data_IF_621595909398
#
_entry.id   IF_621595909398
#
_cell.length_a   1.000
_cell.length_b   1.000
_cell.length_c   1.000
_cell.angle_alpha   90.00
_cell.angle_beta   90.00
_cell.angle_gamma   90.00
#
_symmetry.space_group_name_H-M   'P 1'
#
loop_
_entity.id
_entity.type
_entity.pdbx_description
1 polymer ?
#
# COMPACT_ATOMS: atom_id res chain seq x y z
N UNK A 1 -7.69 21.53 -10.55
CA UNK A 1 -7.75 20.81 -11.87
C UNK A 1 -7.74 19.47 -11.46
N UNK A 2 -8.99 18.61 -11.97
CA UNK A 2 -8.77 17.43 -11.42
C UNK A 2 -7.69 16.72 -12.58
N UNK A 3 -6.58 15.66 -11.98
CA UNK A 3 -6.05 15.10 -12.92
C UNK A 3 -6.47 13.84 -13.37
N UNK A 4 -6.33 13.75 -14.46
CA UNK A 4 -6.71 12.08 -14.75
C UNK A 4 -5.73 10.80 -13.88
N UNK A 5 -6.37 10.14 -13.06
CA UNK A 5 -5.18 9.24 -12.28
C UNK A 5 -4.82 9.74 -11.39
N UNK A 6 -5.29 11.01 -10.74
CA UNK A 6 -4.32 11.64 -9.21
C UNK A 6 -3.15 12.36 -10.57
N UNK A 7 -2.97 11.91 -11.78
CA UNK A 7 -1.45 12.54 -11.74
C UNK A 7 -0.36 11.32 -12.35
N UNK A 8 -0.54 9.77 -12.06
CA UNK A 8 -0.08 8.48 -12.19
C UNK A 8 0.10 8.18 -13.88
N UNK A 9 1.01 8.31 -14.22
CA UNK A 9 1.76 8.38 -16.01
C UNK A 9 1.86 6.75 -15.35
N UNK A 10 1.71 6.09 -16.56
CA UNK A 10 1.78 4.41 -16.91
C UNK A 10 1.34 3.61 -15.93
N UNK A 11 0.35 3.63 -15.17
CA UNK A 11 -0.47 2.76 -13.87
C UNK A 11 -0.68 2.05 -15.21
N UNK A 12 -1.15 2.00 -16.11
CA UNK A 12 -2.09 1.12 -16.95
C UNK A 12 -1.01 -0.26 -17.41
N UNK A 13 0.25 0.50 -18.18
CA UNK A 13 1.48 -0.72 -18.42
C UNK A 13 2.12 -0.87 -17.31
N UNK A 14 2.20 -0.91 -15.98
CA UNK A 14 2.56 -1.20 -14.86
C UNK A 14 1.94 -2.49 -14.38
N UNK A 15 0.24 -2.41 -14.58
CA UNK A 15 -1.12 -3.03 -13.73
C UNK A 15 -0.66 -4.40 -15.06
N UNK A 16 -0.47 -4.04 -16.48
CA UNK A 16 -0.59 -5.19 -17.59
C UNK A 16 0.89 -6.49 -17.57
N UNK A 17 2.00 -5.41 -16.94
CA UNK A 17 3.37 -5.91 -17.20
C UNK A 17 4.40 -6.39 -15.93
N UNK A 18 3.84 -5.75 -14.71
CA UNK A 18 4.74 -5.67 -13.53
C UNK A 18 3.54 -6.05 -12.71
N UNK A 19 2.38 -6.21 -12.63
CA UNK A 19 1.19 -6.78 -11.11
C UNK A 19 1.35 -7.33 -10.72
N UNK A 20 1.80 -9.20 -10.98
CA UNK A 20 2.54 -9.65 -10.65
C UNK A 20 3.83 -10.43 -9.92
N UNK A 21 4.73 -8.96 -10.16
CA UNK A 21 5.95 -9.15 -9.84
C UNK A 21 6.19 -8.51 -8.46
N UNK A 22 6.19 -8.98 -7.66
CA UNK A 22 6.51 -8.24 -6.51
C UNK A 22 7.66 -7.50 -6.48
N UNK A 23 7.54 -6.08 -6.07
CA UNK A 23 8.35 -4.80 -6.10
C UNK A 23 9.63 -5.00 -4.30
N UNK A 24 10.35 -5.22 -4.24
CA UNK A 24 10.82 -5.27 -2.78
C UNK A 24 11.81 -3.70 -2.80
N UNK A 25 11.50 -2.66 -2.29
CA UNK A 25 12.29 -1.53 -2.07
C UNK A 25 12.27 -1.66 -0.76
N UNK A 26 13.63 -1.52 -0.46
CA UNK A 26 14.22 -1.41 1.15
C UNK A 26 15.05 -0.13 1.08
N UNK A 27 14.26 0.38 2.17
CA UNK A 27 14.78 1.79 2.30
C UNK A 27 14.97 1.87 3.90
N UNK A 28 16.24 2.60 4.39
CA UNK A 28 16.19 2.77 5.81
C UNK A 28 15.79 4.25 6.42
N UNK A 29 14.79 4.13 7.10
CA UNK A 29 14.09 5.58 8.11
C UNK A 29 15.37 5.58 8.86
N UNK A 30 15.74 6.65 9.15
CA UNK A 30 16.71 7.71 9.97
C UNK A 30 15.86 7.99 11.17
N UNK A 31 16.40 8.36 12.60
CA UNK A 31 15.68 8.94 13.56
C UNK A 31 15.29 10.56 13.34
N UNK A 32 14.47 11.09 13.64
CA UNK A 32 13.99 12.32 13.41
C UNK A 32 13.97 12.80 11.93
N UNK A 33 13.34 11.80 11.60
CA UNK A 33 12.95 12.40 10.52
C UNK A 33 11.91 12.08 9.90
N UNK A 34 10.84 12.80 8.87
CA UNK A 34 9.76 12.58 8.64
C UNK A 34 9.56 11.35 7.36
N UNK A 35 8.93 10.72 6.85
CA UNK A 35 8.71 9.79 5.63
C UNK A 35 7.10 9.29 5.43
N UNK A 36 7.00 9.93 4.02
CA UNK A 36 5.50 9.68 3.28
C UNK A 36 5.61 8.91 2.37
N UNK A 37 4.88 8.05 2.35
CA UNK A 37 3.94 6.78 1.77
C UNK A 37 2.90 6.73 1.26
N UNK A 38 2.93 6.20 0.00
CA UNK A 38 1.63 6.07 -0.84
C UNK A 38 0.84 4.53 -0.52
N UNK A 39 -0.05 4.37 -1.03
CA UNK A 39 -0.92 2.89 -0.55
C UNK A 39 -1.49 3.00 -1.68
N UNK A 40 -1.89 2.62 -3.21
CA UNK A 40 -2.75 2.55 -4.25
C UNK A 40 -3.36 1.24 -3.92
N UNK A 41 -4.63 1.72 -3.86
CA UNK A 41 -5.68 0.74 -3.89
C UNK A 41 -6.41 0.46 -5.10
N UNK A 42 -6.40 -0.82 -6.16
CA UNK A 42 -7.48 -1.08 -6.57
C UNK A 42 -8.87 -1.55 -6.12
N UNK A 43 -9.99 -1.14 -6.64
CA UNK A 43 -11.33 -1.79 -5.95
C UNK A 43 -12.41 -1.87 -7.56
N UNK A 44 -12.40 -3.29 -7.22
CA UNK A 44 -13.52 -3.62 -8.27
C UNK A 44 -14.78 -4.23 -7.40
N UNK A 45 -16.04 -3.55 -7.67
CA UNK A 45 -17.27 -3.78 -6.96
C UNK A 45 -17.51 -3.86 -5.70
N UNK A 46 -16.58 -3.16 -4.85
CA UNK A 46 -16.60 -2.48 -3.84
C UNK A 46 -17.74 -1.83 -3.15
N UNK A 47 -18.17 -1.86 -2.12
CA UNK A 47 -19.88 -1.14 -2.17
C UNK A 47 -19.63 -0.74 -0.51
N UNK A 48 -19.62 0.53 0.07
CA UNK A 48 -19.26 0.54 1.64
C UNK A 48 -18.19 1.69 1.26
N UNK A 49 -18.09 2.05 3.13
CA UNK A 49 -16.92 2.98 3.41
C UNK A 49 -15.81 2.13 3.30
N UNK A 50 -14.41 2.25 2.47
CA UNK A 50 -13.22 1.88 3.02
C UNK A 50 -12.61 2.17 4.23
N UNK A 51 -12.08 1.49 5.35
CA UNK A 51 -11.66 1.29 6.13
C UNK A 51 -10.35 1.17 6.06
N UNK A 52 -8.96 1.64 6.01
CA UNK A 52 -7.75 0.81 6.14
C UNK A 52 -6.79 1.44 7.05
N UNK A 53 -6.10 0.52 7.84
CA UNK A 53 -4.76 0.53 8.65
C UNK A 53 -3.56 -0.30 8.34
N UNK A 54 -2.31 0.28 8.63
CA UNK A 54 -1.44 -0.70 8.95
C UNK A 54 -1.08 -1.19 10.02
N UNK A 55 -1.16 -2.11 9.78
CA UNK A 55 -0.27 -3.19 11.58
C UNK A 55 0.45 -3.89 11.07
N UNK A 56 1.38 -3.56 12.46
CA UNK A 56 3.11 -4.51 12.14
C UNK A 56 2.58 -5.07 13.32
N UNK A 57 3.36 -6.51 12.91
CA UNK A 57 3.04 -7.69 14.31
C UNK A 57 4.51 -8.39 13.85
N UNK A 58 4.85 -7.89 14.68
CA UNK A 58 6.69 -7.84 15.30
C UNK A 58 7.31 -7.17 14.25
N UNK A 59 8.10 -7.85 13.06
CA UNK A 59 8.41 -6.93 12.30
C UNK A 59 7.70 -7.28 10.68
N UNK A 60 7.24 -7.79 10.46
CA UNK A 60 5.95 -8.22 9.48
C UNK A 60 4.65 -7.23 9.41
N UNK A 61 4.78 -6.39 8.33
CA UNK A 61 3.67 -5.14 8.05
C UNK A 61 2.76 -5.39 7.25
N UNK A 62 1.34 -5.16 7.17
CA UNK A 62 0.50 -5.35 6.91
C UNK A 62 -0.25 -4.28 6.41
N UNK A 63 -1.10 -4.33 5.49
CA UNK A 63 -2.42 -3.55 5.66
C UNK A 63 -3.38 -4.11 5.19
N UNK A 64 -4.21 -3.29 6.22
CA UNK A 64 -5.57 -4.05 6.38
C UNK A 64 -6.77 -3.67 5.79
N UNK A 65 -7.72 -3.54 5.16
CA UNK A 65 -8.42 -3.04 4.13
C UNK A 65 -9.98 -3.47 4.59
N UNK A 66 -10.97 -2.52 4.79
CA UNK A 66 -12.42 -2.94 5.19
C UNK A 66 -12.80 -2.71 4.08
N UNK A 67 -14.02 -3.46 3.35
CA UNK A 67 -15.10 -2.44 2.77
C UNK A 67 -16.07 -3.06 2.75
N UNK A 68 -16.97 -2.66 3.10
CA UNK A 68 -18.69 -2.61 3.66
C UNK A 68 -18.21 -4.17 4.50
N UNK A 69 -19.03 -5.54 4.11
CA UNK A 69 -18.50 -6.98 4.72
C UNK A 69 -17.23 -7.25 4.41
N UNK A 70 -16.30 -6.69 3.88
CA UNK A 70 -15.19 -7.80 3.53
C UNK A 70 -14.37 -7.14 4.16
N UNK A 71 -13.28 -7.91 4.89
CA UNK A 71 -12.39 -7.76 5.20
C UNK A 71 -10.56 -8.23 4.75
N UNK A 72 -9.53 -7.77 4.21
CA UNK A 72 -8.56 -8.33 4.09
C UNK A 72 -7.31 -7.82 4.39
N UNK A 73 -6.41 -8.55 4.88
CA UNK A 73 -5.18 -8.18 5.63
C UNK A 73 -3.88 -8.40 4.86
N UNK A 74 -3.33 -7.53 3.67
CA UNK A 74 -2.50 -8.02 2.86
C UNK A 74 -0.95 -8.01 3.15
N UNK A 75 -0.41 -8.88 3.25
CA UNK A 75 1.73 -8.76 3.82
C UNK A 75 1.62 -7.51 2.97
N UNK A 76 2.77 -6.46 3.41
CA UNK A 76 2.82 -5.28 2.74
C UNK A 76 4.31 -5.04 3.23
N UNK A 77 4.97 -5.61 3.66
CA UNK A 77 6.75 -5.49 3.69
C UNK A 77 6.79 -6.32 5.32
N UNK A 78 8.15 -5.67 5.77
CA UNK A 78 8.70 -5.83 7.02
C UNK A 78 9.20 -4.18 7.53
N UNK A 79 9.04 -4.05 8.93
CA UNK A 79 9.79 -3.28 9.49
C UNK A 79 11.04 -3.88 10.53
N UNK A 80 12.25 -3.54 10.72
CA UNK A 80 13.27 -3.70 11.26
C UNK A 80 13.50 -2.85 11.71
N UNK A 81 13.52 -2.87 13.57
CA UNK A 81 14.31 -1.90 14.29
C UNK A 81 15.36 -2.13 14.55
N UNK A 82 16.51 -1.45 14.18
CA UNK A 82 18.26 -1.54 15.03
C UNK A 82 17.88 -0.77 16.15
N UNK A 83 18.87 -1.27 17.07
CA UNK A 83 18.69 -0.66 18.23
C UNK A 83 20.49 0.00 18.03
#
# INVERSE_FOLDING_TARGET
>A
IQLVDYGLTNLKPFLDAEFNRPSLQRKILKPNEEYYFYIPILLHQARGTARTALVLKEHDLFYKVNIGEHSTLIPCGRIYFEN
#
